data_IF_701160633809
#
_entry.id   IF_701160633809
#
_cell.length_a   1.000
_cell.length_b   1.000
_cell.length_c   1.000
_cell.angle_alpha   90.00
_cell.angle_beta   90.00
_cell.angle_gamma   90.00
#
_symmetry.space_group_name_H-M   'P 1'
#
loop_
_entity.id
_entity.type
_entity.pdbx_description
1 polymer ?
#
# COMPACT_ATOMS: atom_id res chain seq x y z
N UNK A 1 -32.37 -36.88 -3.24
CA UNK A 1 -30.79 -37.24 -2.42
C UNK A 1 -30.11 -36.52 -3.59
N UNK A 2 -28.64 -35.52 -3.63
CA UNK A 2 -28.81 -34.80 -2.03
C UNK A 2 -28.26 -33.44 -2.23
N UNK A 3 -29.06 -32.66 -2.12
CA UNK A 3 -28.59 -31.13 -2.46
C UNK A 3 -26.91 -30.82 -1.18
N UNK A 4 -26.71 -31.92 -0.43
CA UNK A 4 -25.59 -31.34 0.57
C UNK A 4 -24.02 -31.72 -0.24
N UNK A 5 -24.32 -32.22 -1.44
CA UNK A 5 -23.13 -32.61 -2.43
C UNK A 5 -22.33 -31.48 -2.74
N UNK A 6 -23.17 -29.95 -2.83
CA UNK A 6 -22.57 -28.87 -3.39
C UNK A 6 -21.79 -27.95 -2.42
N UNK A 7 -22.01 -28.40 -1.26
CA UNK A 7 -21.62 -27.47 -0.25
C UNK A 7 -20.31 -28.17 0.44
N UNK A 8 -20.19 -29.08 0.22
CA UNK A 8 -18.84 -29.97 0.36
C UNK A 8 -17.21 -29.31 -0.75
N UNK A 9 -17.86 -29.13 -1.76
CA UNK A 9 -17.17 -28.40 -2.48
C UNK A 9 -16.54 -27.20 -2.60
N UNK A 10 -17.41 -26.63 -1.54
CA UNK A 10 -17.02 -24.89 -1.81
C UNK A 10 -16.26 -24.61 -0.36
N UNK A 11 -15.92 -25.60 0.77
CA UNK A 11 -14.93 -25.25 1.93
C UNK A 11 -13.96 -26.41 1.58
N UNK A 12 -13.66 -27.01 0.48
CA UNK A 12 -12.39 -27.62 0.12
C UNK A 12 -11.38 -26.67 -0.33
N UNK A 13 -11.94 -25.59 -0.95
CA UNK A 13 -10.79 -24.51 -0.91
C UNK A 13 -10.74 -23.51 -0.51
N UNK A 14 -11.47 -23.81 0.88
CA UNK A 14 -10.06 -23.04 2.19
C UNK A 14 -9.13 -23.10 2.74
N UNK A 15 -8.67 -24.63 2.67
CA UNK A 15 -7.85 -24.84 3.08
C UNK A 15 -6.00 -24.90 2.74
N UNK A 16 -6.44 -24.71 1.28
CA UNK A 16 -5.17 -24.66 0.38
C UNK A 16 -3.86 -23.43 0.44
N UNK A 17 -4.14 -22.41 1.21
CA UNK A 17 -3.47 -21.63 1.16
C UNK A 17 -2.51 -21.18 2.61
N UNK A 18 -2.95 -22.28 2.88
CA UNK A 18 -1.97 -22.33 4.76
C UNK A 18 -0.54 -23.18 3.98
N UNK A 19 0.18 -22.26 3.27
CA UNK A 19 1.72 -22.73 2.99
C UNK A 19 2.16 -22.16 1.17
N UNK A 20 1.91 -21.02 1.24
CA UNK A 20 3.04 -20.47 0.23
C UNK A 20 3.66 -19.62 1.26
N UNK A 21 5.14 -19.90 0.59
CA UNK A 21 6.25 -19.38 1.52
C UNK A 21 6.46 -17.58 1.60
N UNK A 22 6.18 -16.80 2.98
CA UNK A 22 6.64 -15.99 3.39
C UNK A 22 7.70 -15.76 4.03
N UNK A 23 8.60 -15.69 4.11
CA UNK A 23 10.07 -15.43 4.57
C UNK A 23 9.88 -14.33 5.05
N UNK A 24 10.89 -13.39 6.21
CA UNK A 24 10.99 -12.32 6.71
C UNK A 24 10.65 -11.22 5.44
N UNK A 25 9.32 -10.69 5.50
CA UNK A 25 9.56 -9.52 4.59
C UNK A 25 10.20 -8.16 4.75
N UNK A 26 11.41 -8.51 4.74
CA UNK A 26 12.52 -7.46 4.32
C UNK A 26 11.48 -6.49 3.84
N UNK A 27 10.90 -5.58 4.62
CA UNK A 27 10.28 -4.11 4.04
C UNK A 27 11.60 -3.18 3.17
N UNK A 28 12.30 -3.55 2.67
CA UNK A 28 13.10 -2.73 1.69
C UNK A 28 12.75 -1.73 1.00
N UNK A 29 11.81 -0.88 1.68
CA UNK A 29 11.14 0.04 0.87
C UNK A 29 11.89 0.53 -0.29
N UNK A 30 12.21 0.25 -1.38
CA UNK A 30 13.24 0.67 -2.50
C UNK A 30 12.01 2.10 -2.93
N UNK A 31 12.63 2.93 -2.61
CA UNK A 31 12.22 4.58 -2.62
C UNK A 31 12.78 4.27 -4.07
N UNK A 32 12.39 4.08 -4.95
CA UNK A 32 11.99 4.55 -6.68
C UNK A 32 12.15 6.11 -7.02
N UNK A 33 11.91 6.86 -6.09
CA UNK A 33 11.51 8.21 -6.54
C UNK A 33 12.79 9.22 -5.53
N UNK A 34 12.87 9.74 -6.03
CA UNK A 34 13.72 10.51 -5.25
C UNK A 34 13.47 11.71 -4.60
N UNK A 35 14.08 12.28 -3.83
CA UNK A 35 13.13 13.11 -2.51
C UNK A 35 12.81 14.60 -3.60
N UNK A 36 13.44 15.31 -4.83
CA UNK A 36 13.14 16.16 -5.52
C UNK A 36 11.87 15.71 -5.92
N UNK A 37 11.68 14.31 -6.60
CA UNK A 37 10.27 14.00 -7.65
C UNK A 37 9.18 13.96 -5.91
N UNK A 38 9.01 13.81 -5.06
CA UNK A 38 8.08 13.61 -4.08
C UNK A 38 7.78 15.04 -3.82
N UNK A 39 8.92 15.87 -3.47
CA UNK A 39 8.61 17.52 -3.29
C UNK A 39 7.65 18.45 -4.53
N UNK A 40 8.35 17.74 -5.77
CA UNK A 40 7.40 18.14 -7.32
C UNK A 40 6.17 17.53 -7.18
N UNK A 41 5.79 16.56 -7.09
CA UNK A 41 4.28 16.01 -6.77
C UNK A 41 3.89 16.62 -5.42
N UNK A 42 3.88 16.86 -4.77
CA UNK A 42 3.67 17.42 -3.52
C UNK A 42 3.01 18.68 -3.97
N UNK A 43 3.90 19.65 -4.63
CA UNK A 43 3.70 21.49 -4.99
C UNK A 43 2.70 21.28 -5.80
N UNK A 44 2.66 20.51 -6.85
CA UNK A 44 1.57 19.65 -7.84
C UNK A 44 0.08 19.59 -7.30
N UNK A 45 0.16 18.86 -6.11
CA UNK A 45 -1.38 19.01 -5.57
C UNK A 45 -1.63 19.70 -5.16
N UNK A 46 -0.71 20.82 -3.86
CA UNK A 46 -1.27 22.19 -3.67
C UNK A 46 -1.52 23.01 -4.70
N UNK A 47 -1.00 23.11 -5.73
CA UNK A 47 -1.49 24.43 -6.66
C UNK A 47 -2.78 23.79 -7.01
N UNK A 48 -3.08 22.43 -7.67
CA UNK A 48 -4.25 22.05 -7.64
C UNK A 48 -5.57 21.90 -6.53
N UNK A 49 -4.67 22.47 -5.79
CA UNK A 49 -5.40 22.99 -4.64
C UNK A 49 -6.09 21.42 -3.76
N UNK A 50 -5.78 19.97 -4.19
CA UNK A 50 -6.29 18.46 -3.62
C UNK A 50 -5.44 18.73 -2.05
N UNK A 51 -4.87 19.41 -1.82
CA UNK A 51 -4.37 19.44 -0.37
C UNK A 51 -4.21 21.24 0.12
N UNK A 52 -4.36 21.24 1.25
CA UNK A 52 -3.80 22.33 2.07
C UNK A 52 -2.61 22.84 2.46
N UNK A 53 -2.80 24.14 2.31
CA UNK A 53 -1.64 24.60 3.06
C UNK A 53 -0.51 24.07 4.07
N UNK A 54 -1.71 23.18 5.13
CA UNK A 54 -1.28 23.15 5.97
C UNK A 54 -0.79 21.71 5.48
N UNK A 55 -1.28 20.68 5.03
CA UNK A 55 -0.95 19.45 4.82
C UNK A 55 0.09 19.07 3.99
N UNK A 56 0.54 20.64 2.95
CA UNK A 56 1.76 20.38 2.42
C UNK A 56 2.69 20.90 3.03
N UNK A 57 2.52 21.58 4.09
CA UNK A 57 4.03 21.79 4.90
C UNK A 57 4.16 20.85 5.72
N UNK A 58 3.19 20.14 6.32
CA UNK A 58 3.45 18.69 7.36
C UNK A 58 3.70 17.83 5.99
N UNK A 59 3.13 17.40 5.06
CA UNK A 59 4.25 16.52 4.20
C UNK A 59 5.36 17.20 3.80
N UNK A 60 5.64 18.35 3.56
CA UNK A 60 7.09 18.73 2.75
C UNK A 60 8.10 18.94 3.74
N UNK A 61 7.51 19.14 5.43
CA UNK A 61 8.69 18.80 6.26
C UNK A 61 9.05 17.13 6.59
N UNK A 62 8.10 16.26 6.55
CA UNK A 62 8.36 14.71 6.24
C UNK A 62 9.35 14.43 5.03
N UNK A 63 9.39 14.54 4.32
CA UNK A 63 9.83 14.41 3.00
C UNK A 63 11.44 15.23 3.15
N UNK A 64 11.84 16.15 3.71
CA UNK A 64 12.94 17.07 3.50
C UNK A 64 13.54 16.41 5.54
N UNK A 65 12.96 15.70 6.29
CA UNK A 65 13.15 15.36 7.19
C UNK A 65 14.04 13.98 7.35
N UNK A 66 13.73 12.89 5.17
CA UNK A 66 14.46 12.07 6.21
C UNK A 66 13.19 11.07 6.72
N UNK A 67 13.02 9.56 6.52
CA UNK A 67 12.87 8.61 7.27
C UNK A 67 13.39 8.36 8.38
#
# INVERSE_FOLDING_TARGET
>A
MSKTARIVILVACCLGISGCGGGPRQNTQVRTTTIGQELSDLQAAHAEGAISDREYEKMRAKILKGN
#
